data_IF_923248635654
#
_entry.id   IF_923248635654
#
_cell.length_a   1.000
_cell.length_b   1.000
_cell.length_c   1.000
_cell.angle_alpha   90.00
_cell.angle_beta   90.00
_cell.angle_gamma   90.00
#
_symmetry.space_group_name_H-M   'P 1'
#
loop_
_entity.id
_entity.type
_entity.pdbx_description
1 polymer ?
#
# COMPACT_ATOMS: atom_id res chain seq x y z
N UNK A 1 -1.26 -33.00 -6.71
CA UNK A 1 -2.80 -33.40 -6.20
C UNK A 1 -2.74 -32.47 -4.44
N UNK A 2 -3.21 -31.73 -5.11
CA UNK A 2 -3.88 -31.11 -3.92
C UNK A 2 -5.48 -31.12 -3.70
N UNK A 3 -5.98 -32.06 -2.85
CA UNK A 3 -7.50 -32.19 -2.14
C UNK A 3 -7.76 -30.80 -1.53
N UNK A 4 -8.38 -29.47 -2.38
CA UNK A 4 -8.67 -29.03 -1.69
C UNK A 4 -10.16 -29.77 -1.15
N UNK A 5 -10.47 -29.88 0.16
CA UNK A 5 -11.85 -29.85 0.81
C UNK A 5 -12.63 -28.40 0.65
N UNK A 6 -14.17 -28.69 0.03
CA UNK A 6 -15.20 -28.24 -0.21
C UNK A 6 -15.66 -28.07 1.52
N UNK A 7 -16.18 -27.47 2.15
CA UNK A 7 -16.53 -27.72 2.87
C UNK A 7 -18.03 -27.13 2.80
N UNK A 8 -18.71 -27.14 2.00
CA UNK A 8 -20.52 -27.10 2.19
C UNK A 8 -21.33 -27.10 2.96
N UNK A 9 -21.56 -26.41 3.77
CA UNK A 9 -22.63 -26.04 5.01
C UNK A 9 -23.84 -27.12 4.46
N UNK A 10 -23.67 -28.04 5.47
CA UNK A 10 -24.45 -29.62 5.04
C UNK A 10 -25.76 -28.70 6.02
N UNK A 11 -26.71 -28.26 4.72
CA UNK A 11 -28.10 -28.17 5.09
C UNK A 11 -29.29 -29.41 6.28
N UNK A 12 -29.52 -29.06 7.28
CA UNK A 12 -29.57 -29.88 8.16
C UNK A 12 -31.24 -30.80 7.14
N UNK A 13 -30.95 -32.23 7.39
CA UNK A 13 -32.68 -33.08 6.82
C UNK A 13 -33.42 -32.75 6.87
N UNK A 14 -34.15 -31.90 6.43
CA UNK A 14 -35.82 -32.38 6.30
C UNK A 14 -36.56 -33.41 6.64
N UNK A 15 -37.32 -33.97 7.25
CA UNK A 15 -38.52 -34.84 7.98
C UNK A 15 -40.04 -34.90 7.44
N UNK A 16 -40.80 -35.60 7.08
CA UNK A 16 -42.05 -35.53 7.43
C UNK A 16 -42.67 -34.55 6.88
N UNK A 17 -43.71 -33.41 7.27
CA UNK A 17 -44.26 -32.84 7.14
C UNK A 17 -43.24 -31.65 6.48
N UNK A 18 -42.16 -31.19 7.52
CA UNK A 18 -41.23 -30.39 7.29
C UNK A 18 -40.48 -30.24 6.13
N UNK A 19 -40.19 -31.60 5.17
CA UNK A 19 -39.79 -31.71 4.12
C UNK A 19 -40.77 -31.29 3.06
N UNK A 20 -42.29 -31.65 3.54
CA UNK A 20 -43.55 -31.38 2.64
C UNK A 20 -43.81 -30.16 2.30
N UNK A 21 -43.82 -29.41 3.39
CA UNK A 21 -43.71 -27.97 2.99
C UNK A 21 -43.04 -27.38 2.75
N UNK A 22 -41.36 -27.89 3.17
CA UNK A 22 -40.46 -26.80 2.36
C UNK A 22 -40.43 -26.95 0.57
N UNK A 23 -41.26 -28.70 -0.04
CA UNK A 23 -40.57 -28.42 -1.34
C UNK A 23 -42.00 -27.80 -1.98
N UNK A 24 -43.03 -27.86 -1.11
CA UNK A 24 -44.58 -27.17 -1.60
C UNK A 24 -44.29 -25.45 -1.94
N UNK A 25 -43.76 -24.96 -0.63
CA UNK A 25 -42.83 -23.58 -0.68
C UNK A 25 -42.30 -22.75 -1.69
N UNK A 26 -40.97 -24.16 -2.06
CA UNK A 26 -40.20 -23.86 -3.05
C UNK A 26 -41.01 -24.11 -4.56
N UNK A 27 -41.53 -24.82 -4.75
CA UNK A 27 -42.49 -24.64 -5.97
C UNK A 27 -42.90 -23.65 -6.07
N UNK A 28 -44.06 -23.18 -5.37
CA UNK A 28 -44.86 -22.16 -5.63
C UNK A 28 -44.36 -20.92 -5.37
N UNK A 29 -43.33 -20.98 -4.79
CA UNK A 29 -42.27 -19.56 -4.63
C UNK A 29 -41.39 -19.43 -5.92
N UNK A 30 -41.00 -20.41 -7.02
CA UNK A 30 -40.73 -20.43 -8.18
C UNK A 30 -41.60 -20.68 -9.35
N UNK A 31 -42.49 -20.94 -8.96
CA UNK A 31 -43.82 -21.18 -10.14
C UNK A 31 -43.52 -21.79 -11.70
N UNK A 32 -42.28 -22.96 -11.15
CA UNK A 32 -41.79 -23.36 -12.90
C UNK A 32 -41.69 -24.60 -12.63
N UNK A 33 -42.09 -25.57 -13.98
CA UNK A 33 -42.15 -27.03 -14.02
C UNK A 33 -40.81 -27.51 -13.84
N UNK A 34 -40.65 -28.59 -12.76
CA UNK A 34 -39.34 -29.06 -12.75
C UNK A 34 -39.32 -30.52 -12.15
N UNK A 35 -38.42 -31.29 -12.39
CA UNK A 35 -38.10 -32.64 -12.25
C UNK A 35 -37.69 -32.96 -10.89
N UNK A 36 -38.25 -34.40 -10.42
CA UNK A 36 -37.65 -34.52 -8.99
C UNK A 36 -36.61 -34.20 -8.53
N UNK A 37 -35.17 -34.82 -9.64
CA UNK A 37 -34.31 -34.37 -9.40
C UNK A 37 -33.38 -33.17 -8.83
N UNK A 38 -34.29 -32.04 -10.15
CA UNK A 38 -34.00 -30.96 -10.26
C UNK A 38 -34.23 -30.27 -8.74
N UNK A 39 -35.26 -30.20 -8.29
CA UNK A 39 -36.16 -29.84 -7.01
C UNK A 39 -35.20 -30.79 -5.89
N UNK A 40 -34.40 -31.47 -5.78
CA UNK A 40 -33.87 -32.09 -4.80
C UNK A 40 -32.30 -31.37 -5.33
N UNK A 41 -31.72 -31.46 -6.08
CA UNK A 41 -30.75 -30.19 -6.34
C UNK A 41 -30.91 -29.28 -6.03
N UNK A 42 -31.72 -27.95 -6.30
CA UNK A 42 -32.23 -27.12 -6.00
C UNK A 42 -32.03 -26.41 -4.27
N UNK A 43 -33.14 -27.54 -3.49
CA UNK A 43 -33.04 -27.77 -1.86
C UNK A 43 -31.50 -28.10 -1.37
N UNK A 44 -30.81 -27.94 -2.33
CA UNK A 44 -28.82 -28.28 -1.95
C UNK A 44 -29.10 -29.48 -0.64
N UNK A 45 -29.91 -30.64 -0.92
CA UNK A 45 -29.87 -31.64 0.51
C UNK A 45 -30.68 -31.71 1.32
N UNK A 46 -31.17 -30.31 1.40
CA UNK A 46 -32.17 -30.62 2.79
C UNK A 46 -32.95 -31.27 2.72
N UNK A 47 -33.42 -31.80 1.53
CA UNK A 47 -34.60 -33.01 1.01
C UNK A 47 -34.19 -34.13 0.42
N UNK A 48 -34.04 -36.06 1.35
CA UNK A 48 -33.54 -36.95 0.83
C UNK A 48 -33.91 -36.79 -0.94
N UNK A 49 -33.24 -36.89 -2.21
CA UNK A 49 -33.69 -37.25 -3.28
C UNK A 49 -34.54 -38.44 -3.85
N UNK A 50 -34.59 -39.54 -2.72
CA UNK A 50 -35.94 -40.27 -3.02
C UNK A 50 -37.36 -40.22 -2.39
N UNK A 51 -37.55 -39.33 -1.30
CA UNK A 51 -38.01 -38.50 -0.23
C UNK A 51 -38.98 -37.65 -1.21
N UNK A 52 -38.25 -36.43 -1.95
CA UNK A 52 -38.69 -35.44 -2.80
C UNK A 52 -39.62 -35.84 -3.92
N UNK A 53 -39.43 -37.23 -4.67
CA UNK A 53 -40.25 -37.87 -5.58
C UNK A 53 -41.63 -38.21 -5.09
N UNK A 54 -41.60 -38.81 -3.88
CA UNK A 54 -42.26 -39.31 -3.01
C UNK A 54 -43.22 -37.94 -3.03
N UNK A 55 -42.81 -36.94 -2.13
CA UNK A 55 -43.21 -35.64 -1.63
C UNK A 55 -44.18 -35.39 -2.76
N UNK A 56 -43.64 -35.17 -4.01
CA UNK A 56 -43.94 -34.16 -5.39
C UNK A 56 -45.53 -35.01 -5.83
N UNK A 57 -45.12 -36.76 -5.92
CA UNK A 57 -46.54 -37.21 -6.35
C UNK A 57 -47.48 -37.47 -5.19
N UNK A 58 -47.23 -37.50 -3.92
CA UNK A 58 -48.23 -37.29 -3.02
C UNK A 58 -48.91 -35.72 -2.98
N UNK A 59 -48.14 -34.30 -2.93
CA UNK A 59 -48.64 -33.34 -3.84
C UNK A 59 -49.36 -33.20 -4.44
N UNK A 60 -49.24 -33.38 -5.52
CA UNK A 60 -49.82 -33.69 -6.57
C UNK A 60 -50.86 -34.64 -7.05
N UNK A 61 -51.13 -35.50 -5.91
CA UNK A 61 -52.54 -36.58 -5.58
C UNK A 61 -53.14 -35.47 -4.64
N UNK A 62 -52.52 -34.40 -3.94
CA UNK A 62 -52.88 -33.88 -2.78
C UNK A 62 -54.31 -32.66 -3.40
N UNK A 63 -53.95 -32.57 -5.41
CA UNK A 63 -54.06 -31.51 -6.03
C UNK A 63 -53.10 -29.85 -5.69
N UNK A 64 -52.53 -29.73 -4.94
CA UNK A 64 -51.49 -28.60 -4.74
C UNK A 64 -50.23 -28.67 -5.73
N UNK A 65 -50.29 -29.62 -6.51
CA UNK A 65 -49.53 -29.39 -7.99
C UNK A 65 -50.44 -30.26 -8.67
N UNK A 66 -49.65 -29.82 -10.00
CA UNK A 66 -49.66 -30.65 -11.36
C UNK A 66 -48.84 -31.54 -11.79
N UNK A 67 -48.86 -32.87 -11.95
CA UNK A 67 -47.92 -33.54 -12.72
C UNK A 67 -48.04 -33.83 -13.89
N UNK A 68 -47.00 -33.68 -14.77
CA UNK A 68 -47.00 -34.35 -16.58
C UNK A 68 -46.01 -35.20 -16.76
N UNK A 69 -46.36 -36.22 -17.36
CA UNK A 69 -45.02 -36.79 -17.85
C UNK A 69 -45.18 -36.88 -19.43
N UNK A 70 -43.40 -36.83 -19.48
CA UNK A 70 -42.88 -36.87 -20.79
C UNK A 70 -42.15 -37.92 -20.81
N UNK A 71 -42.06 -38.90 -21.85
CA UNK A 71 -41.40 -40.00 -21.54
C UNK A 71 -40.53 -40.45 -20.13
N UNK A 72 -39.89 -40.87 -20.17
CA UNK A 72 -39.40 -41.34 -18.49
C UNK A 72 -39.45 -40.24 -17.29
N UNK A 73 -39.71 -39.12 -17.79
CA UNK A 73 -39.16 -38.01 -16.91
C UNK A 73 -40.89 -37.50 -16.81
N UNK A 74 -41.09 -36.88 -14.98
CA UNK A 74 -42.63 -36.26 -14.74
C UNK A 74 -42.26 -35.40 -14.10
N UNK A 75 -42.98 -33.82 -14.49
CA UNK A 75 -42.85 -32.55 -14.16
C UNK A 75 -43.67 -32.20 -13.51
N UNK A 76 -43.06 -31.36 -12.55
CA UNK A 76 -44.12 -31.06 -11.19
C UNK A 76 -44.41 -29.70 -11.27
N UNK A 77 -45.30 -28.86 -11.39
CA UNK A 77 -45.63 -27.59 -10.89
C UNK A 77 -46.56 -27.09 -10.02
N UNK A 78 -46.53 -25.94 -9.46
CA UNK A 78 -47.41 -25.60 -8.72
C UNK A 78 -48.54 -25.29 -9.62
N UNK A 79 -49.99 -26.06 -8.58
CA UNK A 79 -51.34 -26.23 -9.61
C UNK A 79 -52.05 -24.47 -9.99
N UNK A 80 -51.67 -24.16 -11.35
CA UNK A 80 -52.05 -22.71 -11.10
C UNK A 80 -54.06 -22.48 -11.55
N UNK A 81 -54.61 -23.53 -11.53
CA UNK A 81 -56.33 -23.62 -11.52
C UNK A 81 -57.05 -23.13 -10.13
N UNK A 82 -55.94 -22.90 -9.54
CA UNK A 82 -56.23 -22.45 -7.85
C UNK A 82 -55.66 -20.78 -7.52
N UNK A 83 -54.74 -20.11 -9.00
CA UNK A 83 -54.76 -18.44 -8.97
C UNK A 83 -55.72 -18.33 -9.50
N UNK A 84 -55.68 -16.87 -8.36
CA UNK A 84 -56.93 -16.31 -9.39
C UNK A 84 -56.26 -15.49 -10.41
N UNK A 85 -57.98 -15.52 -11.64
CA UNK A 85 -57.30 -14.76 -12.59
C UNK A 85 -57.21 -13.39 -12.77
N UNK A 86 -56.25 -12.11 -12.59
CA UNK A 86 -56.82 -10.85 -12.49
C UNK A 86 -57.72 -10.62 -13.64
N UNK A 87 -58.35 -9.88 -13.55
CA UNK A 87 -59.60 -9.15 -15.10
C UNK A 87 -58.73 -7.57 -15.46
N UNK A 88 -58.51 -7.50 -16.84
CA UNK A 88 -57.53 -6.41 -17.53
C UNK A 88 -57.52 -5.34 -17.17
N UNK A 89 -58.60 -5.01 -16.61
CA UNK A 89 -58.58 -3.53 -15.57
C UNK A 89 -57.59 -3.50 -15.10
N UNK A 90 -57.42 -4.33 -13.96
CA UNK A 90 -56.62 -4.62 -12.45
C UNK A 90 -55.43 -5.19 -13.17
N UNK A 91 -55.14 -5.79 -14.27
CA UNK A 91 -53.98 -5.81 -14.91
C UNK A 91 -53.13 -4.78 -15.27
N UNK A 92 -54.08 -3.82 -16.20
CA UNK A 92 -53.93 -2.41 -16.11
C UNK A 92 -53.39 -1.40 -14.98
N UNK A 93 -54.12 -1.26 -14.00
CA UNK A 93 -53.35 -0.09 -13.31
C UNK A 93 -52.26 -0.68 -12.54
N UNK A 94 -51.96 -2.38 -12.31
CA UNK A 94 -50.87 -2.86 -12.06
C UNK A 94 -49.52 -2.67 -12.94
N UNK A 95 -49.84 -2.57 -14.04
CA UNK A 95 -49.13 -2.47 -14.91
C UNK A 95 -48.68 -1.12 -15.14
N UNK A 96 -49.42 0.26 -14.80
CA UNK A 96 -49.21 1.81 -14.42
C UNK A 96 -48.51 1.93 -13.39
N UNK A 97 -49.03 1.23 -12.21
CA UNK A 97 -48.25 1.42 -10.88
C UNK A 97 -46.50 1.09 -10.83
N UNK A 98 -46.51 -0.44 -11.86
CA UNK A 98 -45.10 -1.01 -11.92
C UNK A 98 -44.10 0.20 -12.65
N UNK A 99 -44.77 0.71 -13.88
CA UNK A 99 -44.09 2.00 -14.11
C UNK A 99 -43.57 3.20 -13.33
N UNK A 100 -44.62 3.92 -12.75
CA UNK A 100 -44.33 3.68 -11.56
C UNK A 100 -43.04 3.86 -10.55
N UNK A 101 -43.77 2.59 -10.19
CA UNK A 101 -42.40 2.63 -8.97
C UNK A 101 -40.93 1.88 -9.62
N UNK A 102 -41.05 2.08 -10.73
CA UNK A 102 -39.33 1.79 -11.65
C UNK A 102 -39.01 3.12 -11.96
N UNK A 103 -39.88 4.12 -12.35
CA UNK A 103 -39.38 5.45 -12.56
C UNK A 103 -38.92 6.06 -11.43
N UNK A 104 -39.30 6.07 -10.25
CA UNK A 104 -38.97 6.64 -9.01
C UNK A 104 -37.87 5.46 -8.60
N UNK A 105 -37.95 3.98 -8.36
CA UNK A 105 -36.53 4.01 -8.23
C UNK A 105 -34.98 3.99 -9.17
N UNK A 106 -35.46 4.09 -10.30
CA UNK A 106 -34.71 5.06 -10.87
C UNK A 106 -34.14 6.32 -10.51
N UNK A 107 -34.77 7.24 -10.44
CA UNK A 107 -34.46 8.69 -9.93
C UNK A 107 -33.89 8.39 -8.45
N UNK A 108 -34.62 8.09 -7.96
CA UNK A 108 -34.12 7.32 -5.95
C UNK A 108 -32.40 6.56 -6.50
N UNK A 109 -32.33 5.81 -7.09
CA UNK A 109 -30.80 5.15 -7.41
C UNK A 109 -29.75 6.04 -7.73
N UNK A 110 -30.54 7.06 -8.69
CA UNK A 110 -29.47 8.85 -9.35
C UNK A 110 -28.70 9.44 -8.13
N UNK A 111 -30.20 9.98 -6.91
CA UNK A 111 -30.03 10.30 -6.31
C UNK A 111 -29.08 10.12 -4.87
N UNK A 112 -29.26 8.69 -4.81
CA UNK A 112 -28.21 8.01 -4.01
C UNK A 112 -26.49 8.32 -4.37
N UNK A 113 -26.67 8.13 -5.62
CA UNK A 113 -25.47 8.23 -6.45
C UNK A 113 -24.71 9.41 -6.57
N UNK A 114 -25.73 10.62 -6.91
CA UNK A 114 -25.27 11.80 -6.54
C UNK A 114 -24.63 12.27 -5.16
N UNK A 115 -25.88 12.21 -4.31
CA UNK A 115 -24.97 12.09 -2.68
C UNK A 115 -24.15 11.75 -2.16
N UNK A 116 -23.87 10.19 -2.36
CA UNK A 116 -22.80 9.51 -2.22
C UNK A 116 -21.40 9.76 -3.03
N UNK A 117 -21.40 10.56 -3.76
CA UNK A 117 -20.43 11.25 -4.47
C UNK A 117 -19.45 12.85 -3.79
N UNK A 118 -20.89 13.27 -3.59
CA UNK A 118 -20.66 14.44 -2.55
C UNK A 118 -20.48 14.30 -1.25
N UNK A 119 -20.85 13.40 -0.18
CA UNK A 119 -20.64 12.55 0.83
C UNK A 119 -18.92 12.22 0.90
N UNK A 120 -18.33 11.59 0.06
CA UNK A 120 -17.04 11.25 -0.59
C UNK A 120 -16.36 12.14 -0.84
N UNK A 121 -16.33 13.48 -1.11
CA UNK A 121 -15.90 14.73 -1.58
C UNK A 121 -15.96 14.99 -0.28
N UNK A 122 -16.95 15.70 0.37
CA UNK A 122 -16.52 15.77 1.63
C UNK A 122 -15.91 15.72 3.16
N UNK A 123 -15.58 13.65 2.50
CA UNK A 123 -14.62 13.05 3.65
C UNK A 123 -13.25 12.84 2.94
N UNK A 124 -13.41 13.62 1.84
CA UNK A 124 -11.79 13.90 1.29
C UNK A 124 -11.18 14.91 1.86
N UNK A 125 -11.76 15.88 2.71
CA UNK A 125 -10.78 17.11 3.27
C UNK A 125 -11.15 16.72 4.82
N UNK A 126 -9.92 16.56 5.48
CA UNK A 126 -10.14 17.16 6.76
C UNK A 126 -10.99 18.22 7.63
N UNK A 127 -11.39 17.44 8.86
CA UNK A 127 -12.39 18.25 9.67
C UNK A 127 -11.37 19.75 9.95
N UNK A 128 -12.44 21.09 10.26
CA UNK A 128 -12.02 22.31 11.27
C UNK A 128 -11.05 21.44 12.11
N UNK A 129 -10.95 21.20 12.84
CA UNK A 129 -10.68 20.85 13.63
C UNK A 129 -9.00 19.77 13.70
N UNK A 130 -9.43 18.96 12.85
CA UNK A 130 -8.05 18.21 11.95
C UNK A 130 -6.88 19.37 11.13
N UNK A 131 -7.90 20.05 10.56
CA UNK A 131 -7.06 21.75 10.02
C UNK A 131 -6.42 22.24 11.13
N UNK A 132 -6.87 22.55 12.16
CA UNK A 132 -6.42 23.84 13.44
C UNK A 132 -5.37 22.69 13.85
N UNK A 133 -5.13 21.82 14.41
CA UNK A 133 -3.84 20.46 14.37
C UNK A 133 -2.87 20.56 13.25
N UNK A 134 -3.15 20.64 12.39
CA UNK A 134 -2.11 20.61 10.85
C UNK A 134 -1.78 21.91 10.54
N UNK A 135 -2.27 22.85 10.62
CA UNK A 135 -1.63 24.20 10.82
C UNK A 135 -0.96 24.47 12.55
N UNK A 136 -0.98 23.76 13.30
CA UNK A 136 -0.15 24.51 14.80
C UNK A 136 0.85 23.27 14.29
N UNK A 137 0.60 22.23 13.97
CA UNK A 137 2.15 21.09 13.95
C UNK A 137 2.99 21.38 13.34
N UNK A 138 2.40 22.08 11.54
CA UNK A 138 3.35 23.12 10.63
C UNK A 138 3.78 24.78 11.23
N UNK A 139 2.98 25.07 11.89
CA UNK A 139 3.39 26.54 12.68
C UNK A 139 4.60 25.95 13.32
N UNK A 140 4.55 25.04 14.20
CA UNK A 140 5.69 24.38 15.50
C UNK A 140 7.32 23.97 14.49
N UNK A 141 6.78 22.93 13.79
CA UNK A 141 7.95 22.83 12.26
C UNK A 141 8.60 24.16 11.82
N UNK A 142 7.77 24.95 11.10
CA UNK A 142 8.12 25.69 10.69
C UNK A 142 9.30 26.95 11.62
N UNK A 143 8.74 27.43 12.63
CA UNK A 143 9.69 27.62 13.87
C UNK A 143 10.63 27.24 14.19
N UNK A 144 11.06 25.63 14.12
CA UNK A 144 12.42 24.50 14.73
C UNK A 144 12.75 25.05 12.89
N UNK A 145 12.37 25.01 11.98
CA UNK A 145 13.16 25.11 11.16
C UNK A 145 14.30 26.26 10.68
N UNK A 146 13.47 27.47 11.34
CA UNK A 146 13.75 28.85 11.58
C UNK A 146 14.75 28.97 12.85
N UNK A 147 14.39 28.21 13.30
CA UNK A 147 15.84 27.85 14.79
C UNK A 147 16.70 27.70 14.62
N UNK A 148 17.00 26.92 13.49
CA UNK A 148 17.87 25.64 13.08
C UNK A 148 19.01 26.88 12.01
N UNK A 149 18.04 27.51 11.20
CA UNK A 149 18.47 28.45 10.16
C UNK A 149 19.11 29.81 10.56
N UNK A 150 18.53 30.51 11.63
CA UNK A 150 18.95 31.69 11.94
C UNK A 150 20.16 31.64 12.24
N UNK A 151 21.16 30.42 12.90
CA UNK A 151 22.84 30.49 13.10
C UNK A 151 23.75 30.34 12.33
N UNK A 152 23.17 29.99 10.68
CA UNK A 152 23.69 29.19 9.73
C UNK A 152 23.86 30.61 8.53
N UNK A 153 22.61 31.33 8.88
CA UNK A 153 22.50 33.05 8.87
C UNK A 153 22.86 33.91 9.35
N UNK A 154 23.35 33.96 10.83
CA UNK A 154 24.23 34.71 11.07
C UNK A 154 25.65 34.41 11.30
N UNK A 155 25.71 33.32 10.69
CA UNK A 155 27.63 32.72 10.45
C UNK A 155 28.16 33.27 9.64
N UNK A 156 29.31 32.95 9.40
CA UNK A 156 30.39 32.81 8.24
C UNK A 156 30.03 32.24 6.70
N UNK A 157 29.58 32.77 5.54
CA UNK A 157 29.05 32.28 4.63
C UNK A 157 29.85 31.01 4.47
N UNK A 158 28.35 30.22 4.26
CA UNK A 158 28.27 28.42 4.36
C UNK A 158 29.44 27.95 2.86
N UNK A 159 30.67 27.92 3.02
CA UNK A 159 31.41 27.42 1.99
C UNK A 159 30.54 26.35 1.47
N UNK A 160 30.83 26.09 -0.23
CA UNK A 160 30.07 25.52 -1.29
C UNK A 160 30.99 24.07 -0.68
N UNK A 161 30.38 23.11 -1.07
CA UNK A 161 30.92 21.48 -0.87
C UNK A 161 32.01 21.05 -2.31
N UNK A 162 31.90 22.31 -3.38
CA UNK A 162 32.70 22.24 -4.43
C UNK A 162 34.10 23.36 -4.35
N UNK A 163 33.79 24.20 -2.81
CA UNK A 163 35.01 24.80 -2.78
C UNK A 163 35.90 24.28 -1.83
N UNK A 164 35.32 23.43 -0.86
CA UNK A 164 36.04 22.80 0.21
C UNK A 164 36.56 21.56 -0.38
N UNK A 165 35.78 21.15 -1.49
CA UNK A 165 36.78 19.79 -1.99
C UNK A 165 37.92 20.44 -2.79
N UNK A 166 37.95 21.55 -3.37
CA UNK A 166 39.24 22.05 -4.05
C UNK A 166 40.12 22.60 -3.41
N UNK A 167 39.80 23.21 -1.69
CA UNK A 167 40.95 23.78 -1.04
C UNK A 167 41.38 22.07 -0.65
N UNK A 168 40.63 21.15 -0.46
CA UNK A 168 41.13 19.89 0.40
C UNK A 168 42.39 19.23 -0.72
N UNK A 169 42.14 19.38 -1.94
CA UNK A 169 43.06 19.26 -2.97
C UNK A 169 44.00 19.73 -3.25
N UNK A 170 44.37 20.99 -3.18
CA UNK A 170 45.06 22.10 -3.04
C UNK A 170 45.93 21.72 -2.02
N UNK A 171 45.33 21.91 -0.56
CA UNK A 171 46.34 21.31 0.54
C UNK A 171 47.01 19.68 0.71
N UNK A 172 46.63 18.72 0.27
CA UNK A 172 47.29 17.96 -0.19
C UNK A 172 48.18 17.79 -1.23
N UNK A 173 48.38 19.12 -2.42
CA UNK A 173 49.06 18.91 -3.54
C UNK A 173 50.35 19.97 -3.09
N UNK A 174 50.30 20.82 -2.22
CA UNK A 174 51.24 21.84 -1.59
C UNK A 174 51.73 21.33 -0.06
N UNK A 175 50.92 20.32 0.49
CA UNK A 175 51.72 19.47 1.87
C UNK A 175 52.68 18.73 0.95
N UNK A 176 52.50 17.99 -0.20
CA UNK A 176 53.31 16.48 -0.32
C UNK A 176 54.51 17.43 -1.26
N UNK A 177 54.08 18.34 -2.02
CA UNK A 177 55.35 19.20 -2.77
C UNK A 177 56.15 19.90 -1.52
N UNK A 178 55.67 20.49 -0.28
CA UNK A 178 56.21 20.71 1.27
C UNK A 178 57.44 19.58 1.24
N UNK A 179 56.97 18.89 2.00
CA UNK A 179 57.56 17.19 2.26
C UNK A 179 58.43 16.96 1.12
N UNK A 180 58.45 16.74 -0.20
CA UNK A 180 59.11 16.59 -1.32
C UNK A 180 60.44 17.29 -1.25
N UNK A 181 60.22 18.74 -1.24
CA UNK A 181 61.05 19.75 -1.52
C UNK A 181 62.05 19.84 -0.36
N UNK A 182 61.53 19.61 0.60
CA UNK A 182 62.47 19.59 1.91
C UNK A 182 63.22 18.01 2.24
N UNK A 183 62.48 17.42 1.72
CA UNK A 183 63.57 16.29 1.70
C UNK A 183 64.69 15.87 0.98
N UNK A 184 64.11 16.49 -0.37
CA UNK A 184 65.25 16.48 -1.77
C UNK A 184 66.20 17.59 -1.10
N UNK A 185 66.12 18.52 -0.71
CA UNK A 185 67.25 19.70 0.01
C UNK A 185 67.81 19.32 1.10
N UNK A 186 67.22 18.41 2.36
CA UNK A 186 68.04 17.65 3.18
C UNK A 186 69.06 16.92 3.04
N UNK A 187 68.71 15.95 1.68
CA UNK A 187 69.51 14.83 1.36
C UNK A 187 70.52 15.92 0.41
N UNK A 188 70.44 16.53 -0.28
CA UNK A 188 71.55 17.66 -0.81
C UNK A 188 72.31 17.82 -0.54
N UNK A 189 71.42 19.16 1.25
CA UNK A 189 72.71 19.87 1.95
C UNK A 189 73.41 18.52 2.45
N UNK A 190 72.92 17.29 3.36
CA UNK A 190 73.58 16.30 3.72
C UNK A 190 75.03 15.86 3.26
N UNK A 191 74.96 16.08 2.01
CA UNK A 191 75.99 15.04 1.15
C UNK A 191 76.55 16.35 0.69
N UNK A 192 76.37 17.56 0.44
CA UNK A 192 77.43 18.86 0.67
C UNK A 192 77.76 19.21 1.72
N UNK A 193 77.73 18.86 3.09
CA UNK A 193 78.00 19.04 4.29
C UNK A 193 78.90 17.72 4.64
N UNK A 194 78.58 16.62 4.40
CA UNK A 194 79.00 14.99 4.85
C UNK A 194 80.49 15.18 4.89
N UNK A 195 81.74 15.89 4.53
CA UNK A 195 82.73 16.45 4.40
C UNK A 195 83.43 17.11 5.44
N UNK A 196 82.14 18.42 6.06
CA UNK A 196 82.82 19.72 6.61
C UNK A 196 82.36 19.19 8.62
N UNK A 197 82.87 19.98 8.88
CA UNK A 197 83.06 19.45 10.38
C UNK A 197 81.98 20.13 10.76
N UNK A 198 81.16 20.35 12.00
CA UNK A 198 79.32 20.58 11.86
C UNK A 198 79.58 22.21 12.22
N UNK A 199 80.69 23.00 13.24
CA UNK A 199 80.66 24.42 13.20
C UNK A 199 80.66 24.76 11.67
N UNK A 200 81.45 24.35 10.63
CA UNK A 200 81.72 25.09 9.41
C UNK A 200 80.29 24.67 8.62
N UNK A 201 79.42 23.94 8.64
CA UNK A 201 78.66 23.40 8.46
C UNK A 201 77.09 25.00 8.77
N UNK A 202 76.96 24.42 10.10
CA UNK A 202 76.86 25.71 10.69
C UNK A 202 76.78 27.13 10.05
N UNK A 203 78.22 27.54 10.17
CA UNK A 203 78.84 28.58 8.98
C UNK A 203 78.51 28.91 8.05
N UNK A 204 78.48 27.75 7.00
CA UNK A 204 77.70 28.30 5.88
C UNK A 204 76.35 27.80 5.67
N UNK A 205 75.55 27.16 6.66
CA UNK A 205 74.09 27.45 6.12
C UNK A 205 73.95 28.94 6.23
N UNK A 206 73.98 29.49 7.36
CA UNK A 206 73.76 30.80 7.46
C UNK A 206 74.57 31.97 6.44
N UNK A 207 75.73 31.84 6.24
CA UNK A 207 76.14 32.42 5.15
C UNK A 207 75.32 32.25 3.91
N UNK A 208 75.19 31.33 3.77
CA UNK A 208 74.02 30.92 2.07
C UNK A 208 72.27 31.23 2.57
N UNK A 209 72.26 31.94 3.60
CA UNK A 209 70.93 32.48 4.44
C UNK A 209 69.81 31.23 3.86
N UNK A 210 70.53 30.25 4.41
CA UNK A 210 69.52 28.66 4.08
C UNK A 210 68.81 28.97 5.40
N UNK A 211 67.25 29.13 5.42
CA UNK A 211 66.22 29.35 6.47
C UNK A 211 65.51 27.61 6.27
N UNK A 212 65.47 27.04 7.49
CA UNK A 212 64.67 25.71 7.69
C UNK A 212 63.33 26.45 7.99
N UNK A 213 62.53 25.39 8.22
CA UNK A 213 60.88 25.22 8.71
C UNK A 213 60.80 25.73 10.02
N UNK A 214 60.25 26.83 10.71
CA UNK A 214 59.88 27.59 11.75
C UNK A 214 59.53 26.03 13.14
N UNK A 215 59.35 26.56 14.14
CA UNK A 215 58.22 26.07 14.88
C UNK A 215 56.77 25.91 14.39
N UNK A 216 55.97 26.94 14.04
CA UNK A 216 54.83 27.01 13.01
C UNK A 216 54.28 25.95 12.57
N UNK A 217 55.69 24.88 11.38
CA UNK A 217 55.52 24.40 10.36
C UNK A 217 55.52 22.97 11.20
N UNK A 218 56.45 23.07 11.99
CA UNK A 218 56.45 21.57 13.06
C UNK A 218 55.61 21.47 13.70
N UNK A 219 54.61 22.63 14.78
CA UNK A 219 53.60 21.94 14.99
C UNK A 219 51.99 22.06 14.04
N UNK A 220 52.74 22.68 12.57
CA UNK A 220 51.27 22.46 11.77
C UNK A 220 51.46 20.96 10.99
N UNK A 221 52.96 20.33 10.99
CA UNK A 221 53.20 18.75 10.86
C UNK A 221 52.67 18.03 12.01
N UNK A 222 52.74 18.28 13.08
CA UNK A 222 52.14 17.32 14.03
C UNK A 222 50.67 17.72 14.09
N UNK A 223 50.17 18.46 13.81
CA UNK A 223 48.89 19.19 13.41
C UNK A 223 47.93 18.11 12.82
N UNK A 224 46.33 17.96 13.32
CA UNK A 224 45.41 17.51 12.32
C UNK A 224 45.34 17.18 11.23
N UNK A 225 45.72 18.71 10.51
CA UNK A 225 45.78 18.87 9.36
C UNK A 225 46.76 18.29 8.27
N UNK A 226 47.68 17.80 8.82
CA UNK A 226 48.67 16.91 8.00
C UNK A 226 48.59 15.41 8.52
N UNK A 227 48.56 14.95 10.22
CA UNK A 227 48.48 13.77 10.58
C UNK A 227 47.07 13.38 10.40
N UNK A 228 46.19 13.58 9.73
CA UNK A 228 44.84 13.10 9.63
C UNK A 228 45.00 11.77 9.27
N UNK A 229 44.14 10.83 10.25
CA UNK A 229 44.72 9.33 10.16
C UNK A 229 43.06 9.64 9.19
N UNK A 230 43.28 8.68 7.99
CA UNK A 230 42.51 8.06 7.13
C UNK A 230 41.20 7.65 7.89
N UNK A 231 40.40 8.44 8.08
CA UNK A 231 39.60 7.43 8.73
C UNK A 231 39.18 6.76 7.39
N UNK A 232 39.28 4.65 7.96
CA UNK A 232 38.64 3.70 6.80
C UNK A 232 37.37 3.51 7.00
N UNK A 233 36.90 4.43 5.74
CA UNK A 233 35.48 4.15 5.66
C UNK A 233 35.37 2.29 5.76
N UNK A 234 34.95 1.65 6.59
CA UNK A 234 34.58 0.21 6.04
C UNK A 234 33.31 1.04 5.19
N UNK A 235 33.46 0.12 3.67
CA UNK A 235 32.95 -0.06 2.92
C UNK A 235 31.58 -0.81 3.35
N UNK A 236 30.10 -0.95 3.38
CA UNK A 236 29.09 -1.86 3.35
C UNK A 236 29.61 -3.23 2.14
#
# INVERSE_FOLDING_TARGET
MASKAKSESKVPVLKGQEAEDRVLQYLKAMNRPYGAVDVAANLKGAVQKTNVQKILVALAEKGELVQKTYGKTTFFVANQSKLEVLPAEKLASLDSELKMVEEENVALASDVKGLSSELSKARSTPTDDELGQQIACLGEEISQAESRLQPLKSGAPPISAEDLSRLQCEWEKWKAEWFRRRKVFLSLWGLATDALPPQESESLEEALGIEKDTPEHEALERGPLCVSKTLKRKRP
#
